data_IF_680852054766
#
_entry.id   IF_680852054766
#
_cell.length_a   1.000
_cell.length_b   1.000
_cell.length_c   1.000
_cell.angle_alpha   90.00
_cell.angle_beta   90.00
_cell.angle_gamma   90.00
#
_symmetry.space_group_name_H-M   'P 1'
#
loop_
_entity.id
_entity.type
_entity.pdbx_description
1 polymer ?
#
# COMPACT_ATOMS: atom_id res chain seq x y z
N UNK A 1 -10.77 22.23 10.22
CA UNK A 1 -11.53 21.62 8.84
C UNK A 1 -11.50 20.43 9.88
N UNK A 2 -12.94 19.82 9.76
CA UNK A 2 -13.78 18.56 10.44
C UNK A 2 -12.40 17.51 10.59
N UNK A 3 -11.93 16.91 9.18
CA UNK A 3 -11.27 15.72 9.45
C UNK A 3 -10.24 16.09 10.32
N UNK A 4 -9.30 17.06 10.31
CA UNK A 4 -8.21 17.05 10.66
C UNK A 4 -9.04 17.40 12.22
N UNK A 5 -9.72 17.96 12.70
CA UNK A 5 -10.58 18.00 14.23
C UNK A 5 -10.37 16.89 15.06
N UNK A 6 -10.63 15.91 14.27
CA UNK A 6 -11.01 14.07 14.55
C UNK A 6 -9.24 13.82 14.37
N UNK A 7 -8.50 13.85 13.88
CA UNK A 7 -7.16 14.08 14.18
C UNK A 7 -6.47 14.34 15.16
N UNK A 8 -6.94 15.30 15.52
CA UNK A 8 -6.60 16.05 17.01
C UNK A 8 -7.13 15.48 17.73
N UNK A 9 -8.46 14.94 18.17
CA UNK A 9 -8.75 14.68 19.00
C UNK A 9 -8.29 13.06 19.05
N UNK A 10 -8.27 12.64 17.69
CA UNK A 10 -7.41 11.25 17.98
C UNK A 10 -5.84 11.51 18.65
N UNK A 11 -5.06 11.94 18.39
CA UNK A 11 -3.93 12.32 19.03
C UNK A 11 -3.61 12.85 19.94
N UNK A 12 -4.94 13.46 20.58
CA UNK A 12 -4.93 14.15 22.37
C UNK A 12 -5.12 12.64 23.00
N UNK A 13 -6.18 11.71 22.45
CA UNK A 13 -6.25 10.42 23.06
C UNK A 13 -5.41 9.53 23.27
N UNK A 14 -4.11 9.85 22.61
CA UNK A 14 -2.66 8.71 22.64
C UNK A 14 -3.02 8.12 21.70
N UNK A 15 -3.54 8.45 20.20
CA UNK A 15 -3.02 7.64 19.09
C UNK A 15 -1.60 8.29 18.54
N UNK A 16 -0.38 7.13 18.22
CA UNK A 16 0.87 7.92 18.22
C UNK A 16 0.75 7.13 16.62
N UNK A 17 0.17 6.50 15.95
CA UNK A 17 0.14 6.31 14.45
C UNK A 17 -0.94 5.83 13.76
N UNK A 18 -0.89 6.48 12.45
CA UNK A 18 -1.68 7.21 11.81
C UNK A 18 -2.04 5.72 10.14
N UNK A 19 -2.76 5.30 10.05
CA UNK A 19 -2.70 4.38 8.44
C UNK A 19 -3.50 5.17 7.70
N UNK A 20 -3.00 5.52 6.47
CA UNK A 20 -3.70 6.66 5.51
C UNK A 20 -3.51 5.54 4.00
N UNK A 21 -4.88 5.91 3.79
CA UNK A 21 -4.85 5.45 1.93
C UNK A 21 -4.44 6.87 1.12
N UNK A 22 -4.05 6.53 -0.09
CA UNK A 22 -3.64 7.44 -0.85
C UNK A 22 -5.44 8.39 -1.73
N UNK A 23 -6.13 8.27 -0.74
CA UNK A 23 -7.72 8.83 -1.46
C UNK A 23 -7.38 10.05 -1.58
N UNK A 24 -8.59 11.22 -2.19
CA UNK A 24 -8.52 12.38 -2.90
C UNK A 24 -8.08 13.49 -1.76
N UNK A 25 -8.67 13.03 -0.22
CA UNK A 25 -8.71 13.74 0.90
C UNK A 25 -7.30 13.63 1.80
N UNK A 26 -6.21 12.54 1.50
CA UNK A 26 -5.23 11.74 1.90
C UNK A 26 -4.37 13.32 1.61
N UNK A 27 -4.33 13.54 0.66
CA UNK A 27 -3.51 15.11 0.19
C UNK A 27 -3.41 16.23 1.05
N UNK A 28 -4.74 16.59 1.49
CA UNK A 28 -5.07 17.63 2.77
C UNK A 28 -4.54 17.43 4.06
N UNK A 29 -4.49 16.20 4.80
CA UNK A 29 -3.96 15.81 5.38
C UNK A 29 -2.71 15.63 5.70
N UNK A 30 -2.04 15.20 5.17
CA UNK A 30 -0.24 15.03 4.92
C UNK A 30 0.14 16.54 4.70
N UNK A 31 -0.31 17.55 4.00
CA UNK A 31 0.04 18.62 4.02
C UNK A 31 0.12 19.64 5.27
N UNK A 32 -0.98 19.56 5.67
CA UNK A 32 -1.15 19.87 7.47
C UNK A 32 0.15 19.39 8.26
N UNK A 33 -0.33 18.15 8.27
CA UNK A 33 0.95 17.21 9.20
C UNK A 33 2.38 17.37 8.73
N UNK A 34 2.75 17.92 7.42
CA UNK A 34 3.78 18.28 7.42
C UNK A 34 4.11 19.21 7.35
N UNK A 35 3.65 20.53 7.38
CA UNK A 35 3.40 22.02 7.62
C UNK A 35 3.86 22.10 9.26
N UNK A 36 2.92 21.21 10.03
CA UNK A 36 3.13 21.14 11.46
C UNK A 36 3.99 20.22 12.32
N UNK A 37 4.84 19.43 11.20
CA UNK A 37 5.84 18.10 11.87
C UNK A 37 6.30 18.71 13.24
N UNK A 38 6.77 20.11 13.66
CA UNK A 38 7.45 19.98 14.59
C UNK A 38 6.75 19.82 15.78
N UNK A 39 4.98 19.87 15.52
CA UNK A 39 3.93 19.74 16.55
C UNK A 39 3.52 18.25 16.81
N UNK A 40 4.26 17.76 15.99
CA UNK A 40 3.90 15.80 16.14
C UNK A 40 5.28 15.10 15.77
N UNK A 41 5.84 15.21 16.71
CA UNK A 41 7.41 15.03 16.30
C UNK A 41 7.17 13.07 16.28
N UNK A 42 6.84 12.62 17.13
CA UNK A 42 6.18 10.96 17.48
C UNK A 42 4.88 10.65 16.53
N UNK A 43 4.52 11.38 16.12
CA UNK A 43 3.46 10.77 14.92
C UNK A 43 3.48 9.86 13.94
N UNK A 44 3.94 8.57 13.71
CA UNK A 44 3.90 8.12 12.92
C UNK A 44 3.16 7.23 11.72
N UNK A 45 3.10 7.02 10.42
CA UNK A 45 2.54 7.34 9.51
C UNK A 45 2.58 5.70 8.82
N UNK A 46 1.88 5.23 8.49
CA UNK A 46 1.60 3.87 7.58
C UNK A 46 0.80 3.74 6.51
N UNK A 47 0.99 4.59 5.06
CA UNK A 47 0.89 4.45 4.10
C UNK A 47 0.38 3.30 3.65
N UNK A 48 -1.39 2.85 3.02
CA UNK A 48 -1.92 1.70 2.76
C UNK A 48 -2.06 1.73 1.05
N UNK A 49 -0.91 1.46 0.28
CA UNK A 49 -0.80 1.61 -1.02
C UNK A 49 0.21 0.46 -1.87
N UNK A 50 -0.75 0.61 -3.20
CA UNK A 50 -1.62 1.47 -4.34
C UNK A 50 -2.74 1.62 -3.73
N UNK A 51 -3.56 2.79 -3.88
CA UNK A 51 -4.85 2.45 -3.53
C UNK A 51 -6.00 2.25 -4.90
N UNK A 52 -6.34 0.80 -4.84
CA UNK A 52 -6.85 0.05 -5.95
C UNK A 52 -8.10 0.90 -6.33
N UNK A 53 -8.87 1.81 -5.89
CA UNK A 53 -10.45 2.39 -6.49
C UNK A 53 -9.69 3.54 -6.98
N UNK A 54 -8.51 4.33 -6.78
CA UNK A 54 -8.09 5.33 -7.79
C UNK A 54 -7.82 4.91 -9.21
N UNK A 55 -7.82 3.85 -9.72
CA UNK A 55 -6.81 3.10 -10.96
C UNK A 55 -8.31 2.25 -11.12
N UNK A 56 -9.67 1.91 -10.64
CA UNK A 56 -10.15 0.70 -11.05
C UNK A 56 -11.20 1.86 -12.24
N UNK A 57 -11.54 2.74 -11.65
CA UNK A 57 -12.84 3.33 -12.74
C UNK A 57 -11.93 4.08 -14.55
N UNK A 58 -10.58 4.22 -13.59
CA UNK A 58 -9.45 4.67 -14.91
C UNK A 58 -9.45 3.67 -15.63
N UNK A 59 -9.46 2.56 -15.35
CA UNK A 59 -9.13 0.91 -16.57
C UNK A 59 -10.31 0.35 -16.28
N UNK A 60 -11.53 1.29 -15.84
CA UNK A 60 -12.62 0.68 -16.53
C UNK A 60 -13.00 1.70 -17.87
N UNK A 61 -12.81 2.57 -17.89
CA UNK A 61 -13.54 3.65 -18.37
C UNK A 61 -12.71 3.31 -19.86
N UNK A 62 -10.84 3.23 -19.78
CA UNK A 62 -9.67 4.04 -20.51
C UNK A 62 -9.30 2.42 -20.98
N UNK A 63 -9.42 1.53 -20.62
CA UNK A 63 -8.08 0.20 -19.98
C UNK A 63 -7.23 0.49 -19.17
N UNK A 64 -6.84 -0.89 -19.05
CA UNK A 64 -5.20 -0.64 -18.23
C UNK A 64 -3.90 0.20 -19.14
N UNK A 65 -3.41 0.27 -20.39
CA UNK A 65 -2.39 0.61 -20.85
C UNK A 65 -3.04 2.72 -21.03
N UNK A 66 -3.72 2.92 -21.31
CA UNK A 66 -4.26 3.82 -21.34
C UNK A 66 -3.91 4.90 -20.36
N UNK A 67 -4.56 4.43 -18.79
CA UNK A 67 -4.23 4.31 -17.39
C UNK A 67 -2.93 4.98 -17.04
N UNK A 68 -2.34 3.77 -16.87
CA UNK A 68 -0.96 3.79 -16.85
C UNK A 68 -0.38 4.94 -17.41
N UNK A 69 -0.52 5.35 -18.94
CA UNK A 69 0.18 6.84 -19.20
C UNK A 69 -0.28 7.61 -18.90
N UNK A 70 -1.42 8.13 -18.43
CA UNK A 70 -2.15 8.92 -18.21
C UNK A 70 -1.77 9.45 -16.93
N UNK A 71 -1.42 8.12 -15.79
CA UNK A 71 -0.58 8.32 -14.46
C UNK A 71 0.92 8.78 -14.49
N UNK A 72 1.18 8.39 -15.60
CA UNK A 72 2.87 8.63 -15.73
C UNK A 72 2.73 10.42 -16.18
N UNK A 73 2.00 10.65 -17.12
CA UNK A 73 2.65 11.81 -17.67
C UNK A 73 2.26 12.73 -16.49
N UNK A 74 1.11 12.87 -15.52
CA UNK A 74 0.83 13.85 -14.36
C UNK A 74 1.46 13.58 -13.37
N UNK A 75 2.81 12.50 -13.52
CA UNK A 75 3.74 12.62 -12.38
C UNK A 75 4.89 13.42 -13.42
N UNK A 76 5.03 13.93 -14.20
CA UNK A 76 6.16 14.65 -14.57
C UNK A 76 7.56 13.99 -14.78
N UNK A 77 7.45 12.28 -14.21
CA UNK A 77 8.67 12.03 -14.17
C UNK A 77 8.83 10.53 -14.73
N UNK A 78 7.82 10.38 -15.91
CA UNK A 78 7.63 9.27 -16.60
C UNK A 78 8.69 9.15 -18.23
N UNK A 79 9.29 10.12 -18.70
CA UNK A 79 9.96 10.32 -19.36
C UNK A 79 10.74 8.59 -19.75
N UNK A 80 10.85 8.34 -19.12
CA UNK A 80 11.67 6.88 -19.20
C UNK A 80 10.92 5.78 -19.02
N UNK A 81 9.53 5.76 -18.65
CA UNK A 81 8.53 4.17 -18.68
C UNK A 81 8.03 4.12 -19.89
N UNK A 82 7.79 5.36 -20.76
CA UNK A 82 6.66 5.25 -22.28
C UNK A 82 7.14 4.33 -22.97
N UNK A 83 8.44 4.14 -22.90
CA UNK A 83 9.25 2.88 -24.19
C UNK A 83 8.99 1.46 -23.53
N UNK A 84 8.20 1.16 -22.30
CA UNK A 84 8.33 -0.43 -22.12
C UNK A 84 6.97 -0.72 -21.76
N UNK A 85 5.71 -0.14 -22.47
CA UNK A 85 4.90 -0.50 -22.35
C UNK A 85 3.93 -0.66 -23.75
N UNK A 86 4.54 -0.35 -24.77
CA UNK A 86 4.30 -0.89 -26.10
C UNK A 86 4.41 -2.06 -26.82
N UNK A 87 4.75 -3.15 -25.69
CA UNK A 87 5.01 -4.18 -26.52
C UNK A 87 4.05 -5.52 -25.47
N UNK A 88 2.64 -5.56 -26.28
CA UNK A 88 2.14 -6.76 -26.34
C UNK A 88 0.88 -6.80 -24.77
N UNK A 89 -0.13 -7.22 -25.14
CA UNK A 89 -1.37 -7.57 -24.15
C UNK A 89 -0.52 -9.04 -23.20
N UNK A 90 0.17 -9.71 -23.64
CA UNK A 90 0.23 -10.73 -23.05
C UNK A 90 1.66 -11.01 -21.66
N UNK A 91 2.20 -10.24 -21.94
CA UNK A 91 3.53 -9.77 -20.83
C UNK A 91 3.17 -9.19 -19.57
N UNK A 92 1.89 -8.83 -19.32
CA UNK A 92 1.81 -8.13 -17.78
C UNK A 92 2.04 -8.98 -16.72
N UNK A 93 1.90 -10.50 -16.98
CA UNK A 93 2.18 -11.64 -15.90
C UNK A 93 3.70 -11.48 -15.69
N UNK A 94 4.07 -10.72 -14.75
CA UNK A 94 5.69 -11.03 -14.38
C UNK A 94 6.22 -9.85 -14.14
N UNK A 95 7.74 -9.70 -14.65
CA UNK A 95 8.21 -8.10 -14.13
C UNK A 95 8.00 -6.90 -14.53
N UNK A 96 6.85 -7.14 -15.38
CA UNK A 96 6.32 -6.08 -15.75
C UNK A 96 4.97 -5.56 -14.95
N UNK A 97 4.18 -6.00 -14.07
CA UNK A 97 3.43 -6.39 -12.87
C UNK A 97 4.22 -5.68 -11.70
N UNK A 98 5.22 -6.03 -11.67
CA UNK A 98 6.59 -5.85 -10.53
C UNK A 98 6.65 -4.33 -10.85
N UNK A 99 7.14 -4.01 -12.00
CA UNK A 99 7.79 -2.63 -12.43
C UNK A 99 6.06 -1.60 -12.10
N UNK A 100 5.01 -2.07 -12.43
CA UNK A 100 4.43 -1.14 -12.20
C UNK A 100 3.67 -0.92 -10.68
N UNK A 101 3.73 -2.38 -10.14
CA UNK A 101 3.72 -1.73 -8.48
C UNK A 101 4.58 -1.01 -8.01
N UNK A 102 5.81 -1.34 -7.88
CA UNK A 102 6.73 -0.25 -8.12
C UNK A 102 6.81 0.53 -8.01
N UNK A 103 5.96 1.51 -9.46
CA UNK A 103 5.62 2.97 -9.83
C UNK A 103 4.62 3.09 -9.14
N UNK A 104 3.70 2.69 -9.26
CA UNK A 104 2.44 3.04 -8.49
C UNK A 104 2.73 3.11 -6.87
N UNK A 105 3.88 2.77 -6.28
CA UNK A 105 4.02 3.24 -4.75
C UNK A 105 4.57 4.47 -4.81
N UNK A 106 5.62 4.70 -5.79
CA UNK A 106 6.81 5.74 -5.98
C UNK A 106 5.54 7.22 -6.35
N UNK A 107 4.39 6.85 -7.13
CA UNK A 107 3.12 7.93 -7.23
C UNK A 107 3.01 8.21 -6.17
N UNK A 108 2.40 6.94 -5.64
CA UNK A 108 1.71 7.70 -4.46
C UNK A 108 2.47 8.42 -3.19
N UNK A 109 3.66 7.35 -2.73
CA UNK A 109 4.60 7.99 -1.70
C UNK A 109 4.96 9.06 -1.65
N UNK A 110 4.85 9.70 -2.85
CA UNK A 110 5.23 11.67 -3.11
C UNK A 110 4.77 12.23 -1.84
N UNK A 111 3.17 12.09 -2.10
CA UNK A 111 2.17 12.47 -0.79
C UNK A 111 2.84 12.71 0.64
N UNK A 112 3.19 11.54 0.99
CA UNK A 112 3.79 10.86 2.31
C UNK A 112 5.52 11.72 2.59
N UNK A 113 5.71 12.29 1.83
CA UNK A 113 6.96 12.45 1.75
C UNK A 113 6.86 14.19 2.67
N UNK A 114 7.92 13.74 3.51
CA UNK A 114 8.47 14.77 4.87
C UNK A 114 7.76 14.17 6.18
N UNK A 115 6.70 13.35 6.32
CA UNK A 115 6.08 12.70 6.96
C UNK A 115 7.15 11.32 7.82
N UNK A 116 6.83 11.00 9.39
CA UNK A 116 7.88 9.79 9.70
C UNK A 116 7.07 8.60 9.23
N UNK A 117 7.04 8.07 8.08
CA UNK A 117 6.47 7.04 7.29
C UNK A 117 7.45 5.65 8.39
N UNK A 118 7.10 4.78 9.03
CA UNK A 118 7.45 3.45 9.43
C UNK A 118 7.26 2.37 8.75
N UNK A 119 6.09 1.81 8.19
CA UNK A 119 6.01 1.14 7.21
C UNK A 119 5.17 1.40 6.07
N UNK A 120 5.40 0.65 5.16
CA UNK A 120 4.41 0.86 3.71
C UNK A 120 3.17 -0.09 3.83
N UNK A 121 1.94 -0.36 3.48
CA UNK A 121 1.20 -1.52 3.66
C UNK A 121 1.16 -1.42 2.45
N UNK A 122 1.11 -2.77 1.99
CA UNK A 122 0.18 -3.13 0.81
C UNK A 122 -1.55 -3.80 0.65
N UNK A 123 -2.43 -3.31 0.13
CA UNK A 123 -3.40 -2.98 0.36
C UNK A 123 -3.94 -4.47 0.35
N UNK A 124 -4.93 -4.30 1.41
CA UNK A 124 -5.46 -6.54 1.55
C UNK A 124 -6.12 -6.81 0.17
N UNK A 125 -6.87 -5.92 -0.68
CA UNK A 125 -7.41 -6.58 -2.43
C UNK A 125 -6.30 -6.76 -2.85
N UNK A 126 -4.99 -6.24 -2.96
CA UNK A 126 -4.46 -6.71 -3.64
C UNK A 126 -3.20 -8.10 -3.37
N UNK A 127 -3.26 -8.08 -1.78
CA UNK A 127 -2.14 -9.05 -0.86
C UNK A 127 -3.24 -10.37 -1.01
N UNK A 128 -4.33 -10.25 -0.83
CA UNK A 128 -5.17 -11.57 -0.83
C UNK A 128 -5.95 -11.53 -1.86
N UNK A 129 -5.54 -11.23 -3.40
CA UNK A 129 -5.40 -11.76 -4.88
C UNK A 129 -4.46 -11.98 -5.07
N UNK A 130 -2.93 -11.56 -4.59
CA UNK A 130 -1.62 -12.30 -5.13
C UNK A 130 -1.59 -13.54 -3.79
N UNK A 131 -2.03 -13.45 -2.86
CA UNK A 131 -1.75 -14.71 -1.91
C UNK A 131 -3.06 -16.08 -2.72
N UNK A 132 -4.06 -15.75 -2.99
CA UNK A 132 -4.83 -16.53 -3.61
C UNK A 132 -4.15 -17.12 -4.95
N UNK A 133 -3.21 -16.59 -5.50
CA UNK A 133 -2.65 -17.10 -6.88
C UNK A 133 -1.45 -17.53 -6.68
N UNK A 134 -0.83 -17.68 -5.49
CA UNK A 134 0.25 -17.55 -4.46
C UNK A 134 1.52 -17.84 -5.38
N UNK A 135 1.43 -15.71 -6.07
CA UNK A 135 2.45 -15.33 -6.52
C UNK A 135 3.49 -14.79 -5.83
N UNK A 136 4.63 -16.12 -5.29
CA UNK A 136 5.36 -15.45 -4.19
C UNK A 136 6.79 -14.56 -4.91
N UNK A 137 7.04 -14.50 -6.35
CA UNK A 137 7.99 -13.14 -6.67
C UNK A 137 7.72 -12.31 -6.63
N UNK A 138 6.03 -11.55 -6.71
CA UNK A 138 5.44 -10.06 -6.63
C UNK A 138 5.69 -9.85 -4.95
N UNK A 139 5.70 -11.38 -3.93
CA UNK A 139 5.41 -10.84 -2.41
C UNK A 139 6.95 -10.33 -2.07
N UNK A 140 8.17 -11.25 -2.72
CA UNK A 140 9.37 -10.73 -2.76
C UNK A 140 10.11 -9.78 -3.02
N UNK A 141 9.57 -9.45 -4.39
CA UNK A 141 10.08 -8.00 -5.08
C UNK A 141 9.09 -6.71 -4.13
N UNK A 142 8.08 -6.90 -3.90
CA UNK A 142 7.56 -5.80 -3.00
C UNK A 142 7.91 -5.69 -1.86
N UNK A 143 8.64 -6.25 -0.62
CA UNK A 143 9.08 -6.29 0.30
C UNK A 143 10.72 -6.26 0.34
N UNK A 144 11.53 -6.26 -0.96
CA UNK A 144 12.46 -6.06 -1.05
C UNK A 144 12.64 -4.41 -1.64
N UNK A 145 11.83 -4.58 -2.57
CA UNK A 145 11.80 -2.58 -2.82
C UNK A 145 11.05 -1.86 -1.97
N UNK A 146 10.48 -1.68 -0.76
CA UNK A 146 10.68 -1.23 -0.13
C UNK A 146 11.97 -0.95 0.97
N UNK A 147 12.26 -2.43 1.34
CA UNK A 147 13.52 -2.41 2.35
C UNK A 147 14.53 -1.73 1.39
N UNK A 148 14.67 -1.70 0.33
CA UNK A 148 15.83 -0.58 -0.28
C UNK A 148 15.42 0.06 -0.88
N UNK A 149 14.62 0.79 -1.36
CA UNK A 149 14.44 1.96 -1.62
C UNK A 149 14.02 3.59 -0.12
N UNK A 150 12.91 2.61 0.70
CA UNK A 150 12.46 3.44 1.55
C UNK A 150 13.13 3.22 2.71
N UNK A 151 14.16 2.50 2.85
CA UNK A 151 14.92 2.20 4.31
C UNK A 151 13.79 1.79 5.60
N UNK A 152 12.55 1.38 5.42
CA UNK A 152 11.81 0.77 6.07
C UNK A 152 11.30 -0.91 5.86
N UNK A 153 10.33 -0.29 6.87
CA UNK A 153 9.72 -2.43 6.88
C UNK A 153 8.36 -1.61 5.98
N UNK A 154 8.34 -3.55 4.55
CA UNK A 154 7.28 -3.53 4.63
C UNK A 154 6.21 -4.20 5.02
N UNK A 155 4.97 -3.85 5.11
CA UNK A 155 3.49 -4.00 5.64
C UNK A 155 2.72 -4.95 4.20
N UNK A 156 1.66 -5.77 4.89
CA UNK A 156 0.93 -6.43 3.99
C UNK A 156 -0.62 -6.57 5.35
N UNK A 157 -1.74 -5.80 4.48
CA UNK A 157 -3.12 -5.90 5.11
C UNK A 157 -3.50 -7.13 4.10
N UNK A 158 -4.10 -8.27 4.98
CA UNK A 158 -4.77 -9.69 4.57
C UNK A 158 -6.18 -9.59 5.85
N UNK A 159 -6.99 -10.44 4.89
CA UNK A 159 -8.27 -10.83 5.46
C UNK A 159 -8.08 -12.32 5.94
N UNK A 160 -7.15 -12.53 5.44
CA UNK A 160 -6.75 -13.93 6.10
C UNK A 160 -5.35 -13.92 6.32
N UNK A 161 -4.86 -13.65 7.68
CA UNK A 161 -3.53 -13.85 8.52
C UNK A 161 -2.59 -15.02 8.42
N UNK A 162 -3.75 -16.03 9.14
CA UNK A 162 -3.12 -17.83 8.80
C UNK A 162 -2.50 -18.09 7.58
N UNK A 163 -3.10 -17.97 6.52
CA UNK A 163 -2.71 -18.42 4.96
C UNK A 163 -1.46 -17.56 4.81
N UNK A 164 -1.36 -16.31 5.09
CA UNK A 164 -0.65 -15.41 4.85
C UNK A 164 0.82 -15.66 5.47
N UNK A 165 0.68 -15.61 6.97
CA UNK A 165 1.63 -15.83 7.78
C UNK A 165 2.27 -17.57 7.47
N UNK A 166 1.61 -18.65 6.99
CA UNK A 166 2.14 -19.68 6.57
C UNK A 166 2.80 -19.66 5.29
N UNK A 167 2.04 -19.23 4.40
CA UNK A 167 3.01 -18.52 2.93
C UNK A 167 4.42 -18.14 3.30
N UNK A 168 4.11 -16.80 3.54
CA UNK A 168 5.64 -15.86 3.88
C UNK A 168 6.91 -16.77 4.72
N UNK A 169 6.18 -17.56 5.78
CA UNK A 169 7.27 -18.60 6.15
C UNK A 169 8.07 -19.50 5.42
N UNK A 170 6.85 -20.15 4.19
CA UNK A 170 7.00 -21.44 3.42
C UNK A 170 7.87 -20.58 2.40
N UNK A 171 7.81 -19.27 1.89
CA UNK A 171 8.79 -18.60 0.79
C UNK A 171 10.23 -17.82 1.35
N UNK A 172 9.90 -17.99 2.85
CA UNK A 172 11.30 -17.52 3.27
C UNK A 172 11.22 -15.96 3.39
N UNK A 173 9.89 -15.31 3.44
CA UNK A 173 9.93 -13.91 3.40
C UNK A 173 9.77 -13.47 5.03
N UNK A 174 10.80 -12.59 5.24
CA UNK A 174 10.86 -12.14 6.88
C UNK A 174 10.48 -10.90 6.86
N UNK A 175 11.03 -10.39 8.46
CA UNK A 175 10.78 -8.72 8.60
C UNK A 175 9.57 -8.43 8.19
N UNK A 176 8.55 -8.87 7.63
CA UNK A 176 6.88 -8.41 7.35
C UNK A 176 5.98 -7.73 8.79
N UNK A 177 5.46 -6.91 8.12
CA UNK A 177 4.04 -6.43 9.10
C UNK A 177 3.06 -6.75 8.54
N UNK A 178 2.46 -7.62 9.54
CA UNK A 178 1.15 -8.08 8.99
C UNK A 178 0.06 -7.36 9.95
N UNK A 179 -1.05 -6.48 9.01
CA UNK A 179 -2.57 -6.00 9.51
C UNK A 179 -3.48 -6.74 8.93
N UNK A 180 -4.16 -7.16 10.17
CA UNK A 180 -5.39 -7.79 10.18
C UNK A 180 -6.49 -7.20 11.02
N UNK A 181 -8.00 -8.09 10.36
CA UNK A 181 -8.88 -7.69 11.71
C UNK A 181 -8.89 -8.81 12.51
N UNK A 182 -9.04 -8.28 13.85
CA UNK A 182 -8.79 -9.35 14.86
C UNK A 182 -10.28 -8.69 15.61
N UNK A 183 -11.66 -9.63 15.54
CA UNK A 183 -12.41 -9.40 16.38
C UNK A 183 -13.31 -10.61 17.37
N UNK A 184 -14.45 -10.18 17.81
CA UNK A 184 -15.20 -11.20 18.30
C UNK A 184 -15.75 -12.05 17.79
N UNK A 185 -16.18 -11.37 16.75
CA UNK A 185 -17.41 -12.06 15.44
C UNK A 185 -16.54 -12.36 14.44
N UNK A 186 -15.57 -12.17 14.08
CA UNK A 186 -14.70 -13.00 12.89
C UNK A 186 -14.92 -12.28 11.74
N UNK A 187 -15.23 -11.05 11.92
CA UNK A 187 -15.66 -10.09 10.71
C UNK A 187 -14.42 -9.94 9.96
N UNK A 188 -14.65 -10.25 8.93
CA UNK A 188 -13.23 -9.63 7.92
C UNK A 188 -11.94 -11.10 8.68
N UNK A 189 -12.54 -11.97 9.33
CA UNK A 189 -11.00 -12.82 9.78
C UNK A 189 -11.61 -14.55 8.75
N UNK A 190 -10.39 -14.87 8.19
CA UNK A 190 -10.73 -15.94 6.85
C UNK A 190 -9.42 -16.79 7.68
N UNK A 191 -9.86 -18.07 7.46
CA UNK A 191 -11.10 -18.48 7.19
C UNK A 191 -12.08 -18.91 8.35
N UNK A 192 -11.49 -18.42 9.81
CA UNK A 192 -12.33 -18.14 10.58
C UNK A 192 -11.68 -17.68 12.23
N UNK A 193 -12.32 -17.06 13.09
CA UNK A 193 -11.81 -16.42 14.43
C UNK A 193 -10.52 -18.10 15.02
N UNK A 194 -11.11 -18.91 14.83
CA UNK A 194 -10.25 -20.44 15.62
C UNK A 194 -8.93 -19.99 15.22
N UNK A 195 -8.99 -20.17 13.89
CA UNK A 195 -7.43 -19.97 12.89
C UNK A 195 -6.84 -18.90 13.38
N UNK A 196 -6.86 -17.82 13.30
CA UNK A 196 -6.66 -16.34 14.16
C UNK A 196 -6.50 -16.76 15.70
N UNK A 197 -6.53 -17.76 16.25
CA UNK A 197 -6.17 -17.86 18.39
C UNK A 197 -4.95 -18.92 18.07
N UNK A 198 -5.01 -20.21 17.36
CA UNK A 198 -4.36 -20.72 17.11
C UNK A 198 -2.35 -19.98 16.93
#
# INVERSE_FOLDING_TARGET
SAILDVYQIAIDSGVQAIMLNSNERAKEICDYFIANKSKYPELNWYPSIPYPHKYANLISEKGIIPTINEILIRDNSAMGALGMITKGSAAILGKDAIKLMQMLIDVEMKMFKGLNVKVIFLQNIITDLLLGYEVKDIFHAYCEYIRKKYKILPGLITQNMPRLKDKLEEWGIEEVVICSSFNKIGYLMSPDIENYIE
#
